data_IF_071464123768
#
_entry.id   IF_071464123768
#
_cell.length_a   1.000
_cell.length_b   1.000
_cell.length_c   1.000
_cell.angle_alpha   90.00
_cell.angle_beta   90.00
_cell.angle_gamma   90.00
#
_symmetry.space_group_name_H-M   'P 1'
#
loop_
_entity.id
_entity.type
_entity.pdbx_description
1 polymer ?
#
# COMPACT_ATOMS: atom_id res chain seq x y z
N UNK A 1 -6.80 22.24 -20.18
CA UNK A 1 -7.95 22.92 -20.60
C UNK A 1 -7.83 24.27 -19.60
N UNK A 2 -7.89 25.58 -20.50
CA UNK A 2 -8.17 26.60 -19.97
C UNK A 2 -9.47 26.71 -19.33
N UNK A 3 -9.33 26.95 -18.00
CA UNK A 3 -11.47 27.06 -17.32
C UNK A 3 -11.02 28.29 -17.50
N UNK A 4 -12.60 28.76 -18.56
CA UNK A 4 -13.06 30.18 -18.50
C UNK A 4 -13.95 30.45 -17.31
N UNK A 5 -14.07 31.19 -16.52
CA UNK A 5 -14.89 31.36 -15.78
C UNK A 5 -16.15 32.16 -16.16
N UNK A 6 -17.29 31.70 -15.77
CA UNK A 6 -18.20 32.28 -16.56
C UNK A 6 -18.69 33.95 -15.91
N UNK A 7 -18.90 34.76 -16.75
CA UNK A 7 -19.10 36.45 -16.54
C UNK A 7 -20.27 36.82 -15.98
N UNK A 8 -20.33 35.98 -15.04
CA UNK A 8 -21.87 36.33 -14.06
C UNK A 8 -21.17 36.96 -12.73
N UNK A 9 -21.58 38.19 -12.47
CA UNK A 9 -21.25 38.91 -11.43
C UNK A 9 -22.78 38.74 -10.40
N UNK A 10 -22.02 39.27 -9.19
CA UNK A 10 -23.28 38.60 -8.16
C UNK A 10 -24.28 39.68 -8.48
N UNK A 11 -25.52 40.30 -8.18
CA UNK A 11 -26.01 38.31 -7.15
C UNK A 11 -26.49 37.14 -8.73
N UNK A 12 -26.11 37.30 -9.62
CA UNK A 12 -26.74 36.69 -10.49
C UNK A 12 -25.95 35.28 -10.20
N UNK A 13 -24.56 35.06 -9.98
CA UNK A 13 -23.99 34.24 -9.51
C UNK A 13 -23.90 33.47 -7.83
N UNK A 14 -23.86 32.74 -7.32
CA UNK A 14 -24.28 32.77 -5.95
C UNK A 14 -23.72 30.82 -5.67
N UNK A 15 -22.57 30.34 -5.86
CA UNK A 15 -21.76 29.55 -5.36
C UNK A 15 -22.89 28.56 -4.52
N UNK A 16 -23.41 29.31 -3.29
CA UNK A 16 -23.69 29.00 -2.16
C UNK A 16 -25.39 27.93 -2.44
N UNK A 17 -26.00 28.26 -3.35
CA UNK A 17 -27.14 27.69 -4.20
C UNK A 17 -26.81 26.19 -3.86
N UNK A 18 -25.82 26.14 -4.88
CA UNK A 18 -25.65 24.16 -4.65
C UNK A 18 -25.25 23.65 -3.35
N UNK A 19 -24.89 24.45 -2.41
CA UNK A 19 -24.17 23.95 -0.87
C UNK A 19 -25.24 24.32 0.77
N UNK A 20 -26.85 24.89 -0.29
CA UNK A 20 -27.27 24.92 0.46
C UNK A 20 -28.50 23.78 1.12
N UNK A 21 -28.94 22.73 0.43
CA UNK A 21 -29.66 21.88 0.56
C UNK A 21 -28.80 20.27 0.35
N UNK A 22 -29.40 19.46 1.07
CA UNK A 22 -28.73 18.08 1.32
C UNK A 22 -28.32 17.30 -0.15
N UNK A 23 -29.71 17.38 -0.85
CA UNK A 23 -29.90 16.57 -2.01
C UNK A 23 -28.96 17.55 -3.25
N UNK A 24 -28.89 18.73 -3.21
CA UNK A 24 -27.80 19.52 -3.98
C UNK A 24 -26.69 19.30 -3.73
N UNK A 25 -25.89 19.09 -2.74
CA UNK A 25 -24.60 18.87 -2.77
C UNK A 25 -24.72 17.43 -2.68
N UNK A 26 -25.24 16.55 -2.91
CA UNK A 26 -24.98 15.23 -2.86
C UNK A 26 -25.31 15.20 -4.50
N UNK A 27 -25.83 15.77 -5.35
CA UNK A 27 -25.80 15.59 -6.61
C UNK A 27 -24.79 16.50 -7.33
N UNK A 28 -24.42 17.27 -6.99
CA UNK A 28 -22.78 18.06 -7.18
C UNK A 28 -21.63 17.37 -7.32
N UNK A 29 -21.93 16.66 -6.20
CA UNK A 29 -20.82 15.82 -5.60
C UNK A 29 -19.39 15.02 -7.02
N UNK A 30 -18.53 15.31 -6.64
CA UNK A 30 -17.61 14.96 -8.11
C UNK A 30 -16.82 13.62 -7.68
N UNK A 31 -16.72 13.42 -6.25
CA UNK A 31 -15.99 12.15 -6.35
C UNK A 31 -17.08 11.57 -4.88
N UNK A 32 -16.86 10.15 -4.95
CA UNK A 32 -17.43 9.12 -4.05
C UNK A 32 -16.92 8.31 -3.58
N UNK A 33 -16.52 8.00 -2.30
CA UNK A 33 -15.70 6.84 -2.17
C UNK A 33 -17.04 5.85 -1.58
N UNK A 34 -16.29 4.58 -2.04
CA UNK A 34 -16.88 3.48 -1.78
C UNK A 34 -16.21 2.43 -1.40
N UNK A 35 -16.33 1.09 -0.70
CA UNK A 35 -15.82 -0.05 -0.31
C UNK A 35 -14.64 -0.64 -1.32
N UNK A 36 -15.43 -0.46 -2.43
CA UNK A 36 -14.19 -1.15 -3.80
C UNK A 36 -13.00 -0.11 -3.78
N UNK A 37 -12.89 0.62 -3.33
CA UNK A 37 -11.79 1.56 -3.15
C UNK A 37 -10.80 1.27 -2.45
N UNK A 38 -10.98 0.16 -1.33
CA UNK A 38 -10.14 -0.10 -0.28
C UNK A 38 -9.55 -1.34 -0.47
N UNK A 39 -8.30 -1.24 0.19
CA UNK A 39 -7.07 -2.29 0.34
C UNK A 39 -7.24 -2.45 1.98
N UNK A 40 -6.75 -3.37 2.62
CA UNK A 40 -6.66 -3.62 3.93
C UNK A 40 -5.17 -3.94 4.20
N UNK A 41 -4.05 -3.49 4.55
CA UNK A 41 -2.86 -3.77 4.97
C UNK A 41 -3.02 -4.92 6.05
N UNK A 42 -2.56 -5.72 6.17
CA UNK A 42 -2.31 -7.11 7.16
C UNK A 42 -1.29 -7.79 7.41
N UNK A 43 -1.11 -7.41 8.87
CA UNK A 43 0.28 -8.07 9.21
C UNK A 43 0.38 -9.27 9.87
N UNK A 44 1.24 -10.13 8.76
CA UNK A 44 0.94 -11.92 8.99
C UNK A 44 2.01 -12.62 9.93
N UNK A 45 2.11 -13.32 11.24
CA UNK A 45 2.92 -14.16 12.06
C UNK A 45 2.98 -15.02 11.96
N UNK A 46 4.01 -16.05 12.11
CA UNK A 46 4.10 -17.00 12.63
C UNK A 46 3.34 -17.98 13.80
N UNK A 47 2.94 -18.84 14.06
CA UNK A 47 2.02 -19.47 15.53
C UNK A 47 0.59 -20.18 15.14
N UNK A 48 0.79 -20.30 15.94
CA UNK A 48 -1.18 -20.37 15.40
C UNK A 48 -2.04 -20.40 17.24
N UNK A 49 -3.14 -19.24 16.65
CA UNK A 49 -3.70 -18.45 18.04
C UNK A 49 -3.11 -17.67 18.58
N UNK A 50 -2.25 -16.56 17.68
CA UNK A 50 -1.38 -15.76 17.79
C UNK A 50 -2.44 -14.34 17.52
N UNK A 51 -2.11 -13.67 18.49
CA UNK A 51 -2.86 -11.68 18.09
C UNK A 51 -1.91 -10.89 18.94
N UNK A 52 -1.05 -10.22 18.45
CA UNK A 52 -0.14 -9.16 19.03
C UNK A 52 -0.92 -7.51 18.18
N UNK A 53 -1.27 -6.95 19.38
CA UNK A 53 -1.29 -5.55 19.39
C UNK A 53 -0.10 -4.62 19.17
N UNK A 54 0.07 -3.51 17.43
CA UNK A 54 0.93 -2.73 17.90
C UNK A 54 0.67 -1.63 18.30
N UNK A 55 1.75 -1.48 19.01
CA UNK A 55 1.83 -0.46 20.09
C UNK A 55 1.11 1.42 19.61
N UNK A 56 2.20 1.30 18.32
CA UNK A 56 2.15 2.19 17.65
C UNK A 56 1.28 2.62 16.07
N UNK A 57 0.70 2.01 16.50
CA UNK A 57 -0.86 1.43 15.65
C UNK A 57 -2.11 1.56 16.34
N UNK A 58 -3.09 2.20 17.15
CA UNK A 58 -3.92 1.55 18.17
C UNK A 58 -5.26 0.71 17.13
N UNK A 59 -5.22 -0.11 17.51
CA UNK A 59 -6.03 -1.25 16.77
C UNK A 59 -6.14 -1.86 15.69
N UNK A 60 -4.31 -1.98 15.11
CA UNK A 60 -3.86 -2.60 14.60
C UNK A 60 -3.44 -4.14 15.53
N UNK A 61 -3.57 -4.91 14.72
CA UNK A 61 -2.47 -6.19 15.63
C UNK A 61 -2.03 -7.29 13.89
N UNK A 62 -0.88 -8.13 14.61
CA UNK A 62 -0.41 -9.04 13.89
C UNK A 62 -1.23 -10.17 14.13
N UNK A 63 -1.21 -10.76 13.58
CA UNK A 63 -2.57 -11.99 13.16
C UNK A 63 -1.47 -13.21 12.64
N UNK A 64 -1.37 -15.12 13.57
CA UNK A 64 -1.66 -15.83 12.97
C UNK A 64 -2.46 -16.26 11.67
N UNK A 65 -1.95 -16.99 10.71
CA UNK A 65 -2.68 -17.43 9.55
C UNK A 65 -4.33 -17.86 10.37
N UNK A 66 -4.66 -18.36 10.95
CA UNK A 66 -5.54 -19.19 11.98
C UNK A 66 -6.86 -18.37 12.70
N UNK A 67 -5.77 -16.98 13.30
CA UNK A 67 -6.96 -15.96 13.39
C UNK A 67 -6.65 -14.63 12.32
N UNK A 68 -6.18 -14.50 11.41
CA UNK A 68 -6.04 -13.80 9.59
C UNK A 68 -7.73 -14.31 9.18
N UNK A 69 -8.02 -15.65 9.08
CA UNK A 69 -8.88 -16.39 8.13
C UNK A 69 -10.47 -16.03 9.33
N UNK A 70 -10.07 -16.09 10.49
CA UNK A 70 -11.32 -15.77 11.35
C UNK A 70 -11.73 -14.07 10.75
N UNK A 71 -10.66 -12.77 11.02
CA UNK A 71 -10.92 -11.22 10.67
C UNK A 71 -11.56 -11.10 9.20
N UNK A 72 -10.67 -12.30 8.49
CA UNK A 72 -11.25 -11.70 6.92
C UNK A 72 -12.41 -12.21 6.88
N UNK A 73 -13.37 -13.20 7.52
CA UNK A 73 -14.51 -13.44 7.16
C UNK A 73 -15.68 -11.97 7.38
N UNK A 74 -15.34 -11.23 8.50
CA UNK A 74 -16.22 -9.65 8.40
C UNK A 74 -15.56 -8.92 7.47
N UNK A 75 -14.14 -9.11 7.46
CA UNK A 75 -13.64 -7.86 6.02
C UNK A 75 -14.18 -8.46 4.50
N UNK A 76 -14.71 -9.45 4.49
CA UNK A 76 -15.18 -9.59 3.31
C UNK A 76 -16.45 -9.57 3.21
N UNK A 77 -17.27 -10.04 4.37
CA UNK A 77 -18.81 -9.48 4.77
C UNK A 77 -18.96 -7.99 4.16
N UNK A 78 -17.73 -7.39 4.81
CA UNK A 78 -18.47 -5.40 4.79
C UNK A 78 -17.61 -5.56 3.27
N UNK A 79 -17.36 -5.73 2.44
CA UNK A 79 -17.04 -6.04 0.88
C UNK A 79 -16.11 -5.56 0.45
N UNK A 80 -14.70 -5.73 1.96
CA UNK A 80 -13.48 -4.93 1.00
C UNK A 80 -12.61 -6.01 0.42
N UNK A 81 -12.51 -5.39 -1.15
CA UNK A 81 -12.20 -6.08 -2.41
C UNK A 81 -10.85 -7.06 -2.24
N UNK A 82 -9.99 -6.31 -1.22
CA UNK A 82 -8.53 -6.62 -1.45
C UNK A 82 -7.71 -6.81 -0.29
N UNK A 83 -7.00 -7.81 0.33
CA UNK A 83 -5.55 -7.65 1.67
C UNK A 83 -4.25 -7.53 0.93
N UNK A 84 -3.77 -6.66 1.51
CA UNK A 84 -2.24 -6.71 1.08
C UNK A 84 -1.20 -7.04 2.15
N UNK A 85 -0.48 -8.41 1.93
CA UNK A 85 -0.18 -9.10 2.75
C UNK A 85 1.32 -8.08 3.73
N UNK A 86 2.12 -7.75 4.49
CA UNK A 86 2.76 -8.12 5.45
C UNK A 86 3.70 -9.24 6.29
N UNK A 87 4.58 -10.06 5.97
CA UNK A 87 5.09 -11.32 6.81
C UNK A 87 5.80 -10.60 7.79
N UNK A 88 5.74 -10.96 9.22
CA UNK A 88 6.31 -10.76 10.38
C UNK A 88 7.54 -11.56 10.55
N UNK A 89 8.46 -11.86 9.73
CA UNK A 89 9.70 -12.75 10.01
C UNK A 89 10.39 -12.60 11.26
N UNK A 90 9.89 -14.01 12.08
CA UNK A 90 11.44 -14.23 12.95
C UNK A 90 12.52 -13.59 13.08
N UNK A 91 13.39 -13.37 13.74
CA UNK A 91 14.55 -13.24 13.67
C UNK A 91 15.56 -14.09 13.26
N UNK A 92 15.63 -15.49 13.79
CA UNK A 92 16.40 -16.58 12.83
C UNK A 92 15.97 -16.99 11.91
N UNK A 93 14.82 -16.45 11.51
CA UNK A 93 14.92 -17.05 9.42
C UNK A 93 15.20 -15.72 8.90
N UNK A 94 15.60 -14.83 9.13
CA UNK A 94 16.37 -13.53 8.37
C UNK A 94 17.83 -13.40 8.60
N UNK A 95 18.24 -13.68 6.97
CA UNK A 95 19.44 -13.98 6.69
C UNK A 95 20.17 -12.16 5.73
N UNK A 96 21.09 -12.40 5.28
CA UNK A 96 22.07 -11.90 4.51
C UNK A 96 21.46 -11.62 3.24
N UNK A 97 21.45 -12.88 2.85
CA UNK A 97 20.80 -12.96 1.30
C UNK A 97 18.83 -13.24 1.06
N UNK A 98 18.24 -12.68 2.47
CA UNK A 98 17.04 -12.55 2.88
C UNK A 98 16.01 -14.17 1.36
N UNK A 99 16.72 -15.55 2.17
CA UNK A 99 16.23 -16.78 1.55
C UNK A 99 14.84 -17.16 2.12
N UNK A 100 14.74 -16.05 3.23
CA UNK A 100 13.22 -16.91 3.95
C UNK A 100 12.22 -15.97 2.91
N UNK A 101 12.10 -15.02 1.76
CA UNK A 101 11.58 -14.74 1.30
C UNK A 101 10.69 -15.37 -0.10
N UNK A 102 12.04 -16.30 -0.68
CA UNK A 102 11.16 -17.30 -1.86
C UNK A 102 10.98 -18.49 -1.05
N UNK A 103 11.17 -18.32 0.28
CA UNK A 103 11.01 -20.06 0.78
C UNK A 103 9.45 -20.37 0.02
N UNK A 104 8.96 -21.42 -0.15
CA UNK A 104 7.43 -22.14 -0.63
C UNK A 104 7.12 -22.06 0.88
N UNK A 105 7.70 -22.67 1.46
CA UNK A 105 6.52 -22.63 3.05
C UNK A 105 6.70 -21.81 4.01
N UNK A 106 6.99 -20.11 3.60
CA UNK A 106 7.01 -18.91 3.71
C UNK A 106 6.20 -18.41 4.36
N UNK A 107 6.07 -17.37 5.57
CA UNK A 107 4.88 -17.09 6.07
C UNK A 107 3.66 -16.04 5.21
N UNK A 108 4.09 -15.44 4.10
CA UNK A 108 3.43 -14.91 3.35
C UNK A 108 2.98 -15.71 1.77
N UNK A 109 3.55 -17.14 1.56
CA UNK A 109 3.18 -17.73 1.05
C UNK A 109 2.35 -18.65 1.62
N UNK A 110 2.01 -19.53 3.09
CA UNK A 110 1.20 -19.63 3.55
C UNK A 110 0.25 -19.51 3.53
N UNK A 111 0.05 -18.06 4.26
CA UNK A 111 -1.28 -17.31 4.14
C UNK A 111 -1.90 -16.55 3.15
N UNK A 112 -1.21 -16.59 1.78
CA UNK A 112 -1.68 -16.59 0.79
C UNK A 112 -2.76 -17.93 0.51
N UNK A 113 -2.20 -18.74 0.31
CA UNK A 113 -2.84 -19.66 -0.22
C UNK A 113 -3.93 -20.50 1.07
N UNK A 114 -3.75 -20.12 1.93
CA UNK A 114 -5.17 -20.54 2.97
C UNK A 114 -6.12 -19.06 3.04
N UNK A 115 -5.94 -17.82 2.37
CA UNK A 115 -6.50 -17.04 2.40
C UNK A 115 -7.52 -17.18 0.61
N UNK A 116 -6.65 -17.68 -0.34
CA UNK A 116 -7.31 -18.10 -1.28
C UNK A 116 -8.21 -19.38 -1.19
N UNK A 117 -7.85 -20.13 -0.89
CA UNK A 117 -8.61 -21.37 -0.25
C UNK A 117 -9.71 -21.27 0.11
N UNK A 118 -10.19 -19.81 1.36
CA UNK A 118 -10.80 -19.76 2.05
C UNK A 118 -11.86 -19.43 1.47
N UNK A 119 -11.27 -17.92 0.99
CA UNK A 119 -11.96 -16.82 0.03
C UNK A 119 -11.46 -16.76 -1.31
N UNK A 120 -12.01 -17.08 -2.47
CA UNK A 120 -11.63 -17.12 -4.10
C UNK A 120 -12.09 -16.34 -4.75
N UNK A 121 -13.07 -15.50 -3.92
CA UNK A 121 -13.31 -13.80 -5.20
C UNK A 121 -12.34 -12.86 -4.16
N UNK A 122 -11.53 -13.15 -2.85
CA UNK A 122 -11.17 -11.94 -2.24
C UNK A 122 -9.23 -11.40 -3.19
N UNK A 123 -9.52 -10.39 -3.60
CA UNK A 123 -8.07 -10.23 -4.14
C UNK A 123 -6.49 -10.10 -3.10
N UNK A 124 -5.87 -10.86 -3.23
CA UNK A 124 -4.45 -11.05 -2.32
C UNK A 124 -3.19 -10.25 -2.91
N UNK A 125 -3.00 -9.03 -2.18
CA UNK A 125 -1.81 -8.93 -2.84
C UNK A 125 -0.40 -8.97 -2.13
N UNK A 126 0.85 -9.35 -2.54
CA UNK A 126 1.59 -9.85 -1.89
C UNK A 126 2.70 -8.59 -2.06
N UNK A 127 3.42 -8.10 -1.08
CA UNK A 127 4.40 -7.19 -0.67
C UNK A 127 5.84 -8.45 -1.51
N UNK A 128 6.33 -7.60 -2.52
CA UNK A 128 7.90 -8.00 -3.04
C UNK A 128 8.92 -7.15 -2.35
N UNK A 129 9.35 -7.19 -1.52
CA UNK A 129 10.64 -6.60 -0.85
C UNK A 129 11.15 -7.43 -0.01
N UNK A 130 12.75 -6.85 0.10
CA UNK A 130 13.54 -7.79 1.38
C UNK A 130 13.73 -7.73 2.91
N UNK A 131 13.60 -6.09 3.35
CA UNK A 131 13.55 -5.83 4.52
C UNK A 131 13.22 -6.28 5.52
N UNK A 132 11.68 -7.64 5.42
CA UNK A 132 11.54 -7.98 6.21
C UNK A 132 12.15 -9.51 6.13
N UNK A 133 13.03 -9.91 5.51
CA UNK A 133 13.77 -11.02 5.32
C UNK A 133 14.92 -10.74 5.77
N UNK A 134 15.71 -9.90 5.31
CA UNK A 134 16.92 -9.22 5.45
C UNK A 134 17.42 -8.59 7.26
N UNK A 135 18.60 -9.46 7.57
CA UNK A 135 19.10 -9.34 9.26
C UNK A 135 19.81 -7.45 9.13
N UNK A 136 19.86 -7.19 8.08
CA UNK A 136 19.98 -5.40 8.16
C UNK A 136 18.83 -4.80 7.73
N UNK A 137 17.53 -5.10 7.78
CA UNK A 137 16.63 -3.88 7.52
C UNK A 137 16.19 -3.22 5.96
N UNK A 138 16.73 -3.28 5.45
CA UNK A 138 17.40 -2.58 3.95
C UNK A 138 16.19 -3.69 3.15
N UNK A 139 16.14 -2.92 1.75
CA UNK A 139 14.79 -3.94 0.95
C UNK A 139 15.78 -4.50 -0.30
N UNK A 140 17.06 -4.70 -0.21
CA UNK A 140 18.09 -5.15 -1.07
C UNK A 140 19.10 -6.17 -0.32
N UNK A 141 20.17 -6.84 -1.45
CA UNK A 141 21.71 -7.01 -0.88
C UNK A 141 22.33 -6.10 -0.54
N UNK A 142 23.16 -6.62 0.25
CA UNK A 142 24.32 -5.10 0.34
C UNK A 142 25.56 -5.54 0.06
N UNK A 143 26.46 -4.84 -0.51
CA UNK A 143 28.06 -4.57 -0.29
C UNK A 143 28.75 -4.97 1.14
N UNK A 144 29.49 -4.89 1.31
CA UNK A 144 30.93 -5.31 1.79
C UNK A 144 30.76 -3.66 2.45
N UNK A 145 30.61 -2.14 2.23
CA UNK A 145 30.52 -1.04 2.32
C UNK A 145 28.96 -0.70 2.95
N UNK A 146 27.88 -1.35 2.80
CA UNK A 146 26.92 -1.41 3.26
C UNK A 146 25.78 -0.84 2.35
N UNK A 147 26.32 -0.86 1.15
CA UNK A 147 25.40 -0.05 -0.09
C UNK A 147 24.46 -1.13 -0.50
N UNK A 148 23.00 -0.92 -0.91
CA UNK A 148 22.30 -2.07 -1.64
C UNK A 148 22.77 -2.28 -2.84
N UNK A 149 23.15 -2.97 -3.54
CA UNK A 149 22.99 -3.90 -4.76
C UNK A 149 21.91 -3.75 -5.73
N UNK A 150 21.97 -3.33 -6.60
CA UNK A 150 20.43 -2.82 -7.55
C UNK A 150 20.58 -4.74 -8.54
N UNK A 151 21.14 -4.84 -8.95
CA UNK A 151 21.51 -6.03 -10.06
C UNK A 151 21.08 -7.02 -9.13
N UNK A 152 21.87 -7.58 -8.35
CA UNK A 152 21.84 -8.82 -7.25
C UNK A 152 20.76 -8.74 -6.70
N UNK A 153 20.08 -7.57 -5.87
CA UNK A 153 18.67 -7.17 -5.34
C UNK A 153 17.75 -8.27 -6.51
N UNK A 154 17.62 -7.69 -7.50
CA UNK A 154 16.46 -7.86 -8.64
C UNK A 154 16.41 -9.60 -8.75
N UNK A 155 17.58 -10.09 -8.71
CA UNK A 155 16.99 -11.65 -8.57
C UNK A 155 16.28 -11.89 -7.73
N UNK A 156 17.05 -11.64 -6.30
CA UNK A 156 16.19 -11.95 -5.59
C UNK A 156 14.93 -11.56 -5.48
N UNK A 157 14.16 -10.28 -5.87
CA UNK A 157 12.86 -10.29 -5.83
C UNK A 157 11.79 -10.52 -7.31
N UNK A 158 13.00 -11.25 -8.30
CA UNK A 158 12.13 -12.10 -9.00
C UNK A 158 11.45 -13.40 -8.44
N UNK A 159 12.60 -14.20 -7.40
CA UNK A 159 12.69 -15.68 -6.96
C UNK A 159 11.36 -15.24 -6.02
N UNK A 160 11.09 -14.09 -5.09
CA UNK A 160 10.28 -13.85 -4.18
C UNK A 160 8.90 -13.32 -4.89
N UNK A 161 8.96 -12.40 -5.64
CA UNK A 161 7.39 -12.78 -6.60
C UNK A 161 7.07 -13.49 -7.42
N UNK A 162 8.14 -14.87 -7.95
CA UNK A 162 7.52 -15.99 -8.92
C UNK A 162 6.77 -16.88 -7.65
N UNK A 163 7.88 -17.38 -6.63
CA UNK A 163 6.95 -17.87 -5.10
C UNK A 163 5.63 -17.34 -4.95
N UNK A 164 5.19 -15.98 -4.65
CA UNK A 164 4.18 -15.38 -4.18
C UNK A 164 2.99 -15.84 -5.18
N UNK A 165 3.28 -15.73 -6.55
CA UNK A 165 2.36 -16.19 -7.78
C UNK A 165 1.85 -17.51 -7.55
N UNK A 166 2.90 -18.64 -7.56
CA UNK A 166 3.04 -19.99 -6.80
C UNK A 166 2.15 -20.24 -5.88
N UNK A 167 2.52 -19.32 -5.02
CA UNK A 167 1.19 -19.74 -3.98
C UNK A 167 -0.07 -19.14 -4.30
N UNK A 168 -0.42 -18.47 -5.41
CA UNK A 168 -1.92 -17.64 -5.63
C UNK A 168 -2.21 -16.17 -5.49
N UNK A 169 -1.06 -15.54 -4.93
CA UNK A 169 -0.83 -14.13 -5.16
C UNK A 169 -1.64 -13.56 -6.91
N UNK A 170 -2.70 -12.84 -6.20
CA UNK A 170 -2.98 -12.29 -8.09
C UNK A 170 -2.34 -11.30 -7.97
N UNK A 171 -1.87 -10.34 -7.27
CA UNK A 171 -0.96 -8.94 -7.48
C UNK A 171 0.06 -9.43 -6.77
N UNK A 172 1.46 -9.05 -7.50
CA UNK A 172 2.75 -8.82 -6.62
C UNK A 172 2.91 -7.29 -6.67
N UNK A 173 3.34 -6.75 -5.47
CA UNK A 173 3.30 -5.57 -5.68
C UNK A 173 5.28 -5.03 -4.69
N UNK A 174 5.71 -4.89 -5.45
CA UNK A 174 7.79 -4.32 -5.68
C UNK A 174 7.57 -2.97 -5.13
N UNK A 175 7.86 -2.95 -3.84
CA UNK A 175 7.87 -2.08 -3.17
C UNK A 175 9.70 -1.60 -2.81
N UNK A 176 10.45 -2.40 -3.29
CA UNK A 176 11.79 -2.09 -2.83
C UNK A 176 12.52 -1.25 -3.56
N UNK A 177 11.93 -0.12 -4.88
CA UNK A 177 12.74 0.53 -5.59
C UNK A 177 14.01 0.25 -6.13
N UNK A 178 14.22 -1.08 -6.80
CA UNK A 178 15.43 -1.47 -7.35
C UNK A 178 15.33 -0.86 -8.88
N UNK A 179 16.09 -0.44 -9.57
CA UNK A 179 15.49 -0.09 -11.22
C UNK A 179 15.84 -1.24 -11.68
N UNK A 180 14.86 -1.52 -12.67
CA UNK A 180 14.58 -2.58 -13.62
C UNK A 180 13.78 -3.83 -13.14
N UNK A 181 13.78 -3.58 -11.92
CA UNK A 181 12.82 -4.87 -11.14
C UNK A 181 11.23 -5.07 -11.77
N UNK A 182 10.53 -4.40 -12.29
CA UNK A 182 9.47 -4.46 -12.69
C UNK A 182 9.67 -5.41 -14.06
N UNK A 183 10.41 -4.67 -14.97
CA UNK A 183 10.76 -5.51 -16.56
C UNK A 183 11.27 -6.71 -15.71
N UNK A 184 12.34 -7.04 -15.24
CA UNK A 184 12.78 -8.62 -14.76
C UNK A 184 11.49 -9.47 -14.03
N UNK A 185 11.05 -8.76 -13.10
CA UNK A 185 9.72 -9.39 -12.48
C UNK A 185 8.12 -10.07 -13.54
N UNK A 186 8.36 -9.19 -14.34
CA UNK A 186 6.85 -9.17 -15.53
C UNK A 186 7.54 -10.86 -16.37
N UNK A 187 9.08 -10.39 -16.90
CA UNK A 187 9.44 -11.62 -18.02
C UNK A 187 9.43 -12.84 -17.46
N UNK A 188 9.49 -12.87 -16.16
CA UNK A 188 9.66 -14.27 -15.23
C UNK A 188 8.12 -14.65 -15.16
N UNK A 189 7.42 -13.80 -14.45
CA UNK A 189 5.90 -14.39 -14.70
C UNK A 189 5.39 -14.85 -15.72
N UNK A 190 5.67 -14.05 -16.80
CA UNK A 190 5.71 -14.49 -18.35
C UNK A 190 5.93 -15.86 -18.28
N UNK A 191 7.23 -16.18 -18.38
CA UNK A 191 8.29 -17.18 -18.53
C UNK A 191 7.71 -18.18 -17.98
N UNK A 192 6.95 -17.98 -17.00
CA UNK A 192 6.67 -18.95 -15.89
C UNK A 192 5.04 -19.13 -15.93
N UNK A 193 4.69 -18.58 -16.50
CA UNK A 193 3.13 -19.24 -17.14
C UNK A 193 1.94 -17.95 -16.07
N UNK A 194 2.38 -17.77 -15.13
CA UNK A 194 2.20 -16.45 -14.17
C UNK A 194 1.24 -15.05 -15.06
N UNK A 195 0.20 -15.61 -16.62
CA UNK A 195 0.30 -14.48 -17.01
C UNK A 195 -0.95 -13.14 -16.90
N UNK A 196 -1.67 -13.99 -15.64
CA UNK A 196 -2.69 -13.09 -15.47
C UNK A 196 -2.51 -12.52 -13.88
N UNK A 197 -0.95 -12.81 -13.65
CA UNK A 197 -0.59 -12.01 -11.53
C UNK A 197 -0.20 -10.67 -12.17
N UNK A 198 -0.84 -9.75 -11.69
CA UNK A 198 -0.96 -8.13 -11.82
C UNK A 198 0.49 -8.12 -11.29
N UNK A 199 1.11 -6.67 -12.08
CA UNK A 199 2.36 -5.84 -11.03
C UNK A 199 1.89 -4.79 -10.40
N UNK A 200 1.60 -4.25 -9.18
CA UNK A 200 1.08 -3.23 -8.60
C UNK A 200 2.70 -2.76 -8.32
N UNK A 201 3.21 -1.70 -9.41
CA UNK A 201 4.36 -0.91 -8.90
C UNK A 201 4.25 0.21 -7.59
N UNK A 202 5.05 0.12 -6.89
CA UNK A 202 5.48 1.27 -5.77
C UNK A 202 6.12 2.43 -6.48
N UNK A 203 5.99 2.72 -7.49
CA UNK A 203 6.76 3.60 -8.57
C UNK A 203 7.17 4.92 -7.58
N UNK A 204 6.30 5.25 -7.00
CA UNK A 204 6.58 6.83 -6.75
C UNK A 204 7.04 6.89 -4.74
N UNK A 205 7.47 5.55 -4.59
CA UNK A 205 8.14 5.86 -2.52
C UNK A 205 9.30 6.64 -2.37
N UNK A 206 8.59 7.83 -1.36
CA UNK A 206 9.71 8.44 -0.78
C UNK A 206 10.19 7.77 0.29
N UNK A 207 11.82 8.37 0.59
CA UNK A 207 12.24 8.35 1.95
C UNK A 207 11.56 8.88 3.00
N UNK A 208 11.00 8.29 3.78
CA UNK A 208 9.91 9.37 5.16
C UNK A 208 10.10 8.85 6.27
N UNK A 209 9.68 10.08 7.12
CA UNK A 209 9.52 9.82 8.55
C UNK A 209 8.15 9.32 8.90
N UNK A 210 7.21 9.08 7.84
CA UNK A 210 5.87 8.60 8.48
C UNK A 210 6.02 7.05 8.22
N UNK A 211 7.21 5.98 7.81
CA UNK A 211 7.34 4.75 8.30
C UNK A 211 7.21 4.29 9.37
N UNK A 212 7.58 5.23 10.76
CA UNK A 212 7.91 4.66 12.02
C UNK A 212 6.97 3.77 12.39
N UNK A 213 6.08 3.92 12.35
CA UNK A 213 5.28 2.49 12.89
C UNK A 213 5.11 1.46 12.29
N UNK A 214 5.02 1.34 11.02
CA UNK A 214 5.34 0.08 9.94
C UNK A 214 6.77 -0.78 10.45
N UNK A 215 7.72 0.22 10.71
CA UNK A 215 8.78 -0.77 11.36
C UNK A 215 8.85 -1.60 12.26
N UNK A 216 7.91 -0.58 13.20
CA UNK A 216 7.65 -1.31 14.89
C UNK A 216 6.62 -2.52 14.52
N UNK A 217 5.66 -2.05 13.36
CA UNK A 217 4.98 -3.74 13.40
C UNK A 217 5.37 -5.03 12.46
N UNK A 218 6.80 -4.61 11.18
CA UNK A 218 7.28 -5.56 10.69
C UNK A 218 8.41 -5.74 11.55
N UNK A 219 8.67 -5.40 12.89
CA UNK A 219 10.40 -5.91 13.97
C UNK A 219 11.45 -5.18 13.25
N UNK A 220 11.16 -4.32 11.95
CA UNK A 220 12.64 -3.91 11.15
C UNK A 220 13.07 -2.98 11.56
N UNK A 221 12.78 -2.12 12.51
CA UNK A 221 13.00 -1.00 13.28
C UNK A 221 14.60 -1.52 14.31
N UNK A 222 14.80 -2.35 14.83
CA UNK A 222 16.08 -2.80 15.43
C UNK A 222 16.61 -2.75 14.40
N UNK A 223 16.69 -3.56 13.40
CA UNK A 223 17.60 -4.25 12.51
C UNK A 223 18.22 -3.30 11.35
N UNK A 224 17.59 -2.08 11.08
CA UNK A 224 17.89 -0.81 10.38
C UNK A 224 18.96 -0.40 11.09
N UNK A 225 18.81 0.52 12.55
CA UNK A 225 19.91 0.90 13.54
C UNK A 225 19.79 2.19 12.72
N UNK A 226 21.40 2.99 12.57
CA UNK A 226 21.31 4.28 12.42
C UNK A 226 21.17 4.25 10.71
N UNK A 227 20.95 3.33 10.04
CA UNK A 227 20.67 3.38 8.40
C UNK A 227 19.81 4.14 7.83
N UNK A 228 19.54 4.23 6.48
CA UNK A 228 18.25 4.98 6.06
C UNK A 228 18.44 4.06 4.51
N UNK A 229 16.78 4.51 4.06
CA UNK A 229 17.02 4.06 2.49
C UNK A 229 16.99 4.96 1.66
N UNK A 230 17.59 6.19 1.88
CA UNK A 230 17.37 7.44 0.81
C UNK A 230 18.74 7.15 -0.44
N UNK A 231 19.25 5.87 -0.23
CA UNK A 231 19.94 5.50 -1.96
C UNK A 231 19.27 4.81 -2.95
N UNK A 232 18.03 4.26 -2.51
CA UNK A 232 16.86 3.99 -3.39
C UNK A 232 15.60 4.24 -3.14
N UNK A 233 15.44 4.53 -2.36
CA UNK A 233 13.83 5.60 -2.14
C UNK A 233 14.22 6.95 -2.06
N UNK A 234 12.75 7.86 -3.29
CA UNK A 234 13.28 8.73 -3.95
C UNK A 234 13.17 10.04 -2.26
N UNK A 235 13.88 10.97 -2.76
CA UNK A 235 13.56 12.38 -1.93
C UNK A 235 12.52 12.86 -1.58
N UNK A 236 12.52 13.27 -0.64
CA UNK A 236 10.92 13.84 0.10
C UNK A 236 10.84 15.41 -0.63
N UNK A 237 12.17 15.70 -0.83
CA UNK A 237 12.04 17.50 -1.32
C UNK A 237 11.79 16.96 -3.64
N UNK A 238 11.92 16.04 -3.64
CA UNK A 238 11.52 15.75 -5.15
C UNK A 238 9.84 15.52 -5.79
N UNK A 239 9.77 16.04 -6.99
CA UNK A 239 8.35 16.15 -7.30
C UNK A 239 8.66 15.45 -8.98
N UNK A 240 9.31 15.96 -9.51
CA UNK A 240 9.84 15.58 -11.06
C UNK A 240 9.59 14.44 -11.41
N UNK A 241 10.55 14.20 -10.00
CA UNK A 241 11.68 12.20 -10.12
C UNK A 241 10.35 11.16 -10.34
N UNK A 242 9.02 11.34 -9.43
CA UNK A 242 7.83 10.60 -9.59
C UNK A 242 7.70 10.54 -10.56
N UNK A 243 7.53 10.89 -11.40
CA UNK A 243 7.05 11.28 -12.56
C UNK A 243 8.12 10.08 -13.71
N UNK A 244 9.31 10.44 -13.26
CA UNK A 244 10.26 9.56 -14.36
C UNK A 244 9.82 8.00 -14.07
N UNK A 245 10.01 7.55 -12.69
CA UNK A 245 9.81 6.49 -12.10
C UNK A 245 8.78 5.84 -12.44
N UNK A 246 7.73 6.24 -12.29
CA UNK A 246 6.33 5.71 -13.16
C UNK A 246 6.47 5.89 -14.56
N UNK A 247 6.87 6.77 -15.24
CA UNK A 247 7.12 6.13 -16.81
C UNK A 247 7.75 4.79 -16.88
N UNK A 248 8.84 5.00 -16.37
CA UNK A 248 9.82 3.74 -16.59
C UNK A 248 9.14 2.43 -15.55
N UNK A 249 8.64 2.20 -14.68
CA UNK A 249 7.65 1.16 -13.70
C UNK A 249 6.25 0.77 -15.64
N UNK A 250 5.86 1.49 -16.22
CA UNK A 250 5.05 1.13 -16.86
C UNK A 250 5.57 0.85 -18.05
N UNK A 251 6.22 1.41 -18.60
CA UNK A 251 7.34 1.04 -20.12
C UNK A 251 8.07 -0.74 -19.69
N UNK A 252 8.19 -1.00 -18.74
CA UNK A 252 8.53 -2.28 -17.90
C UNK A 252 7.43 -3.32 -17.58
N UNK A 253 5.80 -2.71 -18.02
CA UNK A 253 4.81 -3.67 -17.73
C UNK A 253 3.97 -3.88 -16.29
N UNK A 254 4.52 -2.82 -15.63
CA UNK A 254 3.37 -2.39 -14.55
C UNK A 254 1.76 -2.20 -14.78
N UNK A 255 1.33 -3.14 -14.06
CA UNK A 255 -0.37 -2.88 -14.66
C UNK A 255 -1.19 -1.86 -13.06
N UNK A 256 -0.77 -1.60 -12.63
CA UNK A 256 -0.41 -0.49 -11.46
C UNK A 256 0.39 0.70 -11.38
N UNK A 257 0.41 1.65 -10.64
CA UNK A 257 1.33 2.45 -10.08
C UNK A 257 0.60 3.12 -8.84
N UNK A 258 1.44 2.76 -7.56
CA UNK A 258 1.50 3.49 -6.69
C UNK A 258 2.31 4.43 -5.74
N UNK A 259 1.80 5.53 -5.40
CA UNK A 259 2.40 6.59 -4.62
C UNK A 259 2.24 6.20 -2.85
N UNK A 260 3.27 6.56 -2.13
CA UNK A 260 3.81 6.13 -1.18
C UNK A 260 5.04 7.24 -0.65
N UNK A 261 4.21 8.08 0.25
CA UNK A 261 3.42 7.82 1.52
C UNK A 261 2.07 8.95 0.45
N UNK A 262 0.85 9.05 1.49
CA UNK A 262 -0.43 8.91 0.88
C UNK A 262 -0.61 10.70 0.77
N UNK A 263 -1.16 11.31 2.01
CA UNK A 263 -1.60 12.71 1.96
C UNK A 263 -0.35 13.64 2.19
N UNK A 264 0.27 13.55 2.41
CA UNK A 264 2.06 14.72 2.36
C UNK A 264 2.00 14.46 0.55
N UNK A 265 1.49 13.95 -0.48
CA UNK A 265 1.87 13.78 -1.53
C UNK A 265 0.79 13.46 -2.50
N UNK A 266 -0.13 14.13 -1.94
CA UNK A 266 -1.90 14.33 -2.68
C UNK A 266 -1.78 14.59 -4.59
N UNK A 267 -0.61 15.67 -4.44
CA UNK A 267 -0.47 16.36 -5.46
C UNK A 267 0.63 15.35 -6.77
N UNK A 268 1.11 14.64 -5.71
CA UNK A 268 2.22 13.57 -6.99
C UNK A 268 0.67 12.61 -7.44
N UNK A 269 -0.07 11.88 -6.62
CA UNK A 269 -1.13 11.66 -7.26
C UNK A 269 -1.71 11.77 -8.33
N UNK A 270 -2.01 13.40 -7.77
CA UNK A 270 -2.78 13.85 -9.24
C UNK A 270 -1.96 14.30 -10.55
N UNK A 271 -1.05 14.65 -9.63
CA UNK A 271 0.22 14.77 -11.13
C UNK A 271 0.65 13.57 -12.54
N UNK A 272 0.64 12.13 -11.32
CA UNK A 272 0.83 10.70 -11.95
C UNK A 272 -0.60 10.79 -12.59
N UNK A 273 -1.78 10.53 -12.59
CA UNK A 273 -3.28 10.60 -12.91
C UNK A 273 -3.55 11.34 -14.47
N UNK A 274 -3.17 12.73 -13.75
CA UNK A 274 -3.26 13.27 -15.08
C UNK A 274 -2.01 13.49 -16.29
N UNK A 275 -1.06 12.76 -15.53
CA UNK A 275 -0.15 12.36 -16.97
C UNK A 275 -0.34 11.02 -17.47
N UNK A 276 -0.61 9.93 -16.76
CA UNK A 276 -0.24 8.53 -17.19
C UNK A 276 -1.65 8.10 -17.65
N UNK A 277 -2.63 8.60 -16.51
CA UNK A 277 -3.82 7.64 -16.88
C UNK A 277 -4.06 6.39 -16.54
N UNK A 278 -2.74 5.94 -15.76
CA UNK A 278 -3.01 4.35 -15.53
C UNK A 278 -3.77 4.23 -14.28
N UNK A 279 -3.91 3.01 -13.64
CA UNK A 279 -4.67 2.86 -12.45
C UNK A 279 -3.86 3.53 -11.66
N UNK A 280 -4.01 4.08 -10.52
CA UNK A 280 -2.90 4.91 -9.67
C UNK A 280 -3.32 4.55 -8.23
N UNK A 281 -2.69 3.76 -7.50
CA UNK A 281 -2.91 4.06 -6.03
C UNK A 281 -2.48 4.54 -5.22
N UNK A 282 -2.66 5.06 -3.84
CA UNK A 282 -2.12 4.94 -2.81
C UNK A 282 -1.64 4.47 -1.55
N UNK A 283 -0.61 4.73 -0.65
CA UNK A 283 -0.77 4.65 0.53
C UNK A 283 -0.79 4.83 1.59
N UNK A 284 -2.12 5.08 1.72
CA UNK A 284 -1.83 6.33 3.56
C UNK A 284 -0.93 5.08 4.57
N UNK A 285 0.08 5.70 5.05
CA UNK A 285 1.19 4.63 5.26
C UNK A 285 0.91 4.80 7.16
N UNK A 286 1.44 4.18 7.85
CA UNK A 286 1.22 3.69 8.86
C UNK A 286 1.60 5.15 10.08
N UNK A 287 2.19 5.87 9.49
CA UNK A 287 2.55 7.36 10.15
C UNK A 287 1.15 8.51 10.32
N UNK A 288 0.55 8.03 9.09
CA UNK A 288 -0.49 9.05 8.62
C UNK A 288 -1.93 8.20 9.37
N UNK A 289 -2.50 6.92 9.29
CA UNK A 289 -3.20 6.27 10.69
C UNK A 289 -2.29 6.73 11.71
N UNK A 290 -1.22 6.70 12.48
CA UNK A 290 -1.02 7.11 14.05
C UNK A 290 -1.50 8.48 14.29
N UNK A 291 -1.48 9.43 12.97
CA UNK A 291 -1.34 10.96 13.72
C UNK A 291 -3.08 11.29 13.47
N UNK A 292 -3.76 10.55 12.70
CA UNK A 292 -5.41 10.29 12.85
C UNK A 292 -5.92 9.56 13.84
N UNK A 293 -5.47 8.67 14.41
CA UNK A 293 -5.47 7.59 15.86
C UNK A 293 -5.23 8.58 17.08
N UNK A 294 -4.23 9.15 16.76
CA UNK A 294 -3.55 10.13 17.94
C UNK A 294 -4.37 11.24 18.58
N UNK A 295 -5.12 11.78 17.20
CA UNK A 295 -6.16 13.07 17.12
C UNK A 295 -7.69 12.92 17.74
N UNK A 296 -7.90 11.54 17.02
CA UNK A 296 -9.24 11.48 17.35
C UNK A 296 -9.63 10.60 18.91
N UNK A 297 -8.45 10.00 19.14
CA UNK A 297 -7.75 9.31 20.58
C UNK A 297 -8.11 10.59 21.99
N UNK A 298 -7.40 12.01 21.46
CA UNK A 298 -7.27 12.77 22.43
C UNK A 298 -8.25 13.64 22.33
N UNK A 299 -9.31 13.60 21.33
CA UNK A 299 -10.79 14.36 21.14
C UNK A 299 -10.57 15.74 20.39
N UNK A 300 -9.21 16.16 19.35
CA UNK A 300 -9.07 16.91 18.68
C UNK A 300 -9.66 16.79 17.39
N UNK A 301 -9.80 15.82 16.76
CA UNK A 301 -10.64 15.44 15.66
C UNK A 301 -11.82 14.15 15.90
N UNK A 302 -12.73 14.76 14.94
CA UNK A 302 -13.81 13.83 14.81
C UNK A 302 -13.04 12.59 14.02
N UNK A 303 -14.03 11.33 14.36
CA UNK A 303 -14.05 10.31 13.44
C UNK A 303 -14.16 10.06 11.97
N UNK A 304 -15.14 11.70 11.94
CA UNK A 304 -15.01 12.01 10.67
C UNK A 304 -13.86 11.93 9.26
N UNK A 305 -13.28 12.79 10.10
CA UNK A 305 -11.67 12.94 9.39
C UNK A 305 -11.05 11.38 8.58
N UNK A 306 -11.62 10.40 9.25
CA UNK A 306 -11.09 8.96 8.45
C UNK A 306 -12.03 9.16 7.09
N UNK A 307 -12.65 9.07 7.12
CA UNK A 307 -14.18 9.10 5.21
C UNK A 307 -13.35 10.53 4.63
N UNK A 308 -13.00 11.90 5.76
CA UNK A 308 -12.47 12.86 4.41
C UNK A 308 -11.38 12.65 3.92
N UNK A 309 -10.10 12.12 4.80
CA UNK A 309 -8.60 11.86 4.05
C UNK A 309 -8.68 11.14 3.31
N UNK A 310 -9.68 9.81 3.34
CA UNK A 310 -10.03 8.86 2.25
C UNK A 310 -10.61 9.34 0.74
N UNK A 311 -11.57 10.74 1.15
CA UNK A 311 -12.07 11.05 0.28
C UNK A 311 -11.02 12.32 -0.45
N UNK A 312 -10.28 12.95 -0.04
CA UNK A 312 -8.90 13.55 -0.66
C UNK A 312 -8.40 12.54 -1.25
N UNK A 313 -7.97 11.78 -0.93
CA UNK A 313 -6.88 10.07 -2.27
C UNK A 313 -8.06 10.66 -3.46
N UNK A 314 -9.46 10.29 -3.53
CA UNK A 314 -10.12 9.90 -4.22
C UNK A 314 -10.34 11.23 -5.18
N UNK A 315 -10.55 12.52 -4.82
CA UNK A 315 -10.37 13.50 -4.85
C UNK A 315 -8.85 14.05 -5.99
N UNK A 316 -8.04 13.79 -5.34
CA UNK A 316 -6.80 13.52 -5.95
C UNK A 316 -6.20 12.41 -7.45
N UNK A 317 -7.42 11.84 -7.28
CA UNK A 317 -7.33 10.74 -8.37
C UNK A 317 -6.88 9.46 -8.71
N UNK A 318 -6.89 8.72 -6.85
CA UNK A 318 -6.82 7.32 -6.81
C UNK A 318 -7.51 6.53 -7.23
N UNK A 319 -7.45 5.29 -7.79
CA UNK A 319 -8.30 4.60 -8.07
C UNK A 319 -8.33 3.55 -6.98
N UNK A 320 -7.17 3.25 -6.42
CA UNK A 320 -7.54 2.82 -4.92
C UNK A 320 -6.53 2.88 -3.90
N UNK A 321 -7.03 2.72 -2.51
CA UNK A 321 -6.05 3.16 -1.20
C UNK A 321 -5.76 2.26 -0.49
N UNK A 322 -4.46 2.07 -0.30
CA UNK A 322 -4.44 0.88 1.19
C UNK A 322 -4.25 1.70 2.45
N UNK A 323 -5.19 1.41 3.43
CA UNK A 323 -5.21 2.20 4.52
C UNK A 323 -5.34 0.71 5.31
N UNK A 324 -4.70 1.36 6.16
CA UNK A 324 -5.42 0.70 7.72
C UNK A 324 -6.87 0.90 8.76
N UNK A 325 -7.57 1.98 7.71
CA UNK A 325 -8.76 2.42 7.96
C UNK A 325 -9.82 1.84 7.67
N UNK A 326 -9.29 0.81 6.24
CA UNK A 326 -10.45 -0.01 5.81
C UNK A 326 -11.73 -0.35 6.09
N UNK A 327 -11.36 -1.27 6.99
CA UNK A 327 -12.08 -1.70 8.40
C UNK A 327 -13.05 -0.27 8.66
N UNK A 328 -12.77 0.39 9.27
CA UNK A 328 -13.53 1.27 10.32
C UNK A 328 -14.12 2.53 9.02
N UNK A 329 -13.31 2.11 7.72
CA UNK A 329 -14.35 3.24 6.71
C UNK A 329 -15.23 2.78 5.99
N UNK A 330 -15.21 0.99 6.20
CA UNK A 330 -16.10 0.42 5.14
C UNK A 330 -17.81 0.02 6.22
N UNK A 331 -17.36 0.04 7.58
CA UNK A 331 -18.51 0.38 8.55
C UNK A 331 -19.22 1.45 8.44
N UNK A 332 -18.52 2.64 8.78
CA UNK A 332 -19.08 4.25 8.36
C UNK A 332 -19.41 4.36 7.23
N UNK A 333 -19.28 3.76 6.02
CA UNK A 333 -19.96 3.92 4.56
C UNK A 333 -21.18 3.31 4.55
N UNK A 334 -21.34 2.03 5.22
CA UNK A 334 -22.69 0.98 5.22
C UNK A 334 -23.76 2.00 6.50
N UNK A 335 -23.01 2.69 7.62
CA UNK A 335 -24.26 2.97 8.37
C UNK A 335 -24.56 4.59 7.63
N UNK A 336 -24.02 5.22 6.63
CA UNK A 336 -24.59 6.50 5.94
C UNK A 336 -25.34 5.98 4.57
N UNK A 337 -25.64 5.16 4.78
CA UNK A 337 -26.34 4.28 3.23
C UNK A 337 -28.13 4.16 4.03
#
# INVERSE_FOLDING_TARGET
MSFTPANRAYPYTRLRRNRRDDFSRRLVRENVLTVDDLILPVFVLDGVNQRESIPSMPGVERLSIDQLLIEAEEWVALGIPALALFPVTPLEKKSLDAAEAYNPEGIAQRATRALRERFPELGIITDVALDPFTTHGQDGILDDDGYVLNDVSIDVLVRQALSHAEAGAQVVAPSDMMDGRIGAIREALESAGHTNVRIMAYSAKYASAYYGPFRDAVGSASNLGKGNKATYQMDPANSDEALHEVAADLAEGADMVMVKPGMPYLYIVRRVKDEFRAPTFVYQVSGEYAMHMGAIQNGWLAESVILESLTAFKRAGADGILTYFAKQAAEQLRRGR
#
